data_IF_680923577528
#
_entry.id   IF_680923577528
#
_cell.length_a   1.000
_cell.length_b   1.000
_cell.length_c   1.000
_cell.angle_alpha   90.00
_cell.angle_beta   90.00
_cell.angle_gamma   90.00
#
_symmetry.space_group_name_H-M   'P 1'
#
loop_
_entity.id
_entity.type
_entity.pdbx_description
1 polymer ?
#
# COMPACT_ATOMS: atom_id res chain seq x y z
N UNK A 1 -2.68 -27.02 -14.08
CA UNK A 1 -2.58 -26.38 -12.69
C UNK A 1 -1.48 -26.81 -12.26
N UNK A 2 -0.64 -25.66 -12.23
CA UNK A 2 0.27 -25.30 -12.09
C UNK A 2 0.30 -24.62 -10.50
N UNK A 3 0.72 -25.41 -9.58
CA UNK A 3 0.50 -25.56 -7.96
C UNK A 3 1.95 -24.46 -7.76
N UNK A 4 1.67 -23.26 -7.96
CA UNK A 4 3.30 -22.43 -7.51
C UNK A 4 2.98 -22.60 -5.97
N UNK A 5 4.25 -22.60 -5.28
CA UNK A 5 4.42 -22.91 -3.47
C UNK A 5 3.94 -21.53 -3.13
N UNK A 6 3.51 -21.19 -2.03
CA UNK A 6 2.93 -20.49 -1.66
C UNK A 6 4.43 -19.39 -1.67
N UNK A 7 4.28 -18.43 -1.89
CA UNK A 7 5.31 -17.10 -1.70
C UNK A 7 5.14 -16.31 -0.27
N UNK A 8 6.01 -17.00 0.78
CA UNK A 8 5.80 -16.37 1.66
C UNK A 8 6.06 -14.73 1.02
N UNK A 9 4.89 -14.14 1.30
CA UNK A 9 4.42 -12.32 1.44
C UNK A 9 5.12 -11.96 2.58
N UNK A 10 6.25 -11.22 2.78
CA UNK A 10 6.70 -10.90 3.83
C UNK A 10 6.24 -9.35 4.33
N UNK A 11 5.40 -9.00 2.87
CA UNK A 11 4.86 -7.29 3.60
C UNK A 11 3.00 -8.20 3.84
N UNK A 12 2.88 -6.47 4.20
CA UNK A 12 1.47 -6.82 4.38
C UNK A 12 0.74 -5.31 3.77
N UNK A 13 -0.31 -5.43 3.48
CA UNK A 13 -0.78 -4.21 2.22
C UNK A 13 -1.76 -3.55 2.54
N UNK A 14 -1.87 -2.40 2.79
CA UNK A 14 -2.92 -1.16 3.29
C UNK A 14 -3.00 -0.45 2.40
N UNK A 15 -4.21 0.08 2.59
CA UNK A 15 -4.96 1.04 1.90
C UNK A 15 -5.67 2.25 2.65
N UNK A 16 -5.10 3.40 1.77
CA UNK A 16 -4.86 4.85 2.92
C UNK A 16 -5.72 5.72 2.18
N UNK A 17 -6.87 6.56 2.73
CA UNK A 17 -7.32 7.65 1.92
C UNK A 17 -6.18 8.48 1.82
N UNK A 18 -5.80 9.49 1.23
CA UNK A 18 -4.56 10.41 0.89
C UNK A 18 -5.55 12.24 0.71
N UNK A 19 -4.80 12.76 0.97
CA UNK A 19 -5.53 14.45 0.58
C UNK A 19 -5.14 14.75 -0.94
N UNK A 20 -5.46 15.57 -1.45
CA UNK A 20 -4.62 16.64 -2.41
C UNK A 20 -2.99 16.88 -2.36
N UNK A 21 -2.66 17.25 -0.88
CA UNK A 21 -1.81 18.31 -0.03
C UNK A 21 -0.77 16.97 0.11
N UNK A 22 -1.57 15.22 0.45
CA UNK A 22 -0.44 14.38 0.91
C UNK A 22 0.24 13.69 -0.62
N UNK A 23 -1.05 14.29 -1.62
CA UNK A 23 -0.33 13.37 -3.28
C UNK A 23 0.44 14.72 -3.35
N UNK A 24 0.74 15.50 -3.55
CA UNK A 24 1.32 16.69 -3.89
C UNK A 24 2.48 16.21 -3.04
N UNK A 25 2.93 15.97 -1.84
CA UNK A 25 4.00 15.94 -0.82
C UNK A 25 4.67 14.46 -1.61
N UNK A 26 3.82 13.68 -2.07
CA UNK A 26 4.51 11.89 -2.60
C UNK A 26 4.91 12.67 -3.80
N UNK A 27 4.55 13.35 -4.77
CA UNK A 27 4.96 13.58 -5.71
C UNK A 27 6.23 14.21 -5.91
N UNK A 28 6.24 15.34 -4.77
CA UNK A 28 7.52 16.15 -4.78
C UNK A 28 8.67 15.71 -3.87
N UNK A 29 8.38 14.58 -3.56
CA UNK A 29 9.43 13.90 -2.79
C UNK A 29 10.34 13.19 -3.84
N UNK A 30 12.06 14.17 -3.05
CA UNK A 30 13.35 13.88 -3.98
C UNK A 30 13.49 12.08 -3.81
N UNK A 31 13.39 11.83 -2.91
CA UNK A 31 13.78 10.61 -1.93
C UNK A 31 13.05 9.06 -1.68
N UNK A 32 13.35 8.02 -1.74
CA UNK A 32 12.83 6.81 -0.94
C UNK A 32 13.03 7.55 0.72
N UNK A 33 13.32 7.95 1.31
CA UNK A 33 13.38 8.31 2.51
C UNK A 33 12.30 9.86 2.89
N UNK A 34 12.46 10.65 1.43
CA UNK A 34 11.46 11.57 1.56
C UNK A 34 10.00 11.16 1.49
N UNK A 35 9.81 10.35 0.88
CA UNK A 35 8.29 9.54 0.65
C UNK A 35 8.13 8.58 1.91
N UNK A 36 9.19 8.40 2.20
CA UNK A 36 8.62 7.20 3.63
C UNK A 36 8.14 8.40 4.96
N UNK A 37 8.67 9.69 5.30
CA UNK A 37 8.30 10.50 5.95
C UNK A 37 7.24 11.17 5.72
N UNK A 38 6.65 11.64 4.26
CA UNK A 38 5.18 11.33 4.09
C UNK A 38 4.24 10.35 4.05
N UNK A 39 4.37 9.01 3.95
CA UNK A 39 3.84 7.77 4.16
C UNK A 39 3.56 7.54 5.80
N UNK A 40 4.37 8.07 6.61
CA UNK A 40 4.72 7.60 8.48
C UNK A 40 3.46 8.81 8.54
N UNK A 41 3.45 9.94 8.15
CA UNK A 41 2.45 10.86 8.54
C UNK A 41 1.38 11.32 8.07
N UNK A 42 1.24 9.92 7.31
CA UNK A 42 -0.13 9.50 6.46
C UNK A 42 -0.85 8.41 7.38
N UNK A 43 0.12 7.50 7.60
CA UNK A 43 0.03 6.18 8.60
C UNK A 43 -0.75 6.46 10.29
N UNK A 44 0.13 7.45 11.16
CA UNK A 44 0.19 8.20 12.45
C UNK A 44 -1.45 8.67 12.17
N UNK A 45 -2.03 9.33 11.09
CA UNK A 45 -2.98 10.10 11.14
C UNK A 45 -4.62 9.56 10.58
N UNK A 46 -3.87 8.27 10.36
CA UNK A 46 -5.44 6.89 9.96
C UNK A 46 -5.13 6.32 10.66
N UNK A 47 -4.12 5.90 11.99
CA UNK A 47 -4.34 5.11 13.04
C UNK A 47 -4.98 5.59 14.44
N UNK A 48 -4.75 7.07 14.26
CA UNK A 48 -5.54 7.74 15.45
C UNK A 48 -6.52 8.04 14.85
N UNK A 49 -7.38 7.50 13.50
CA UNK A 49 -8.73 7.84 12.97
C UNK A 49 -9.20 6.02 12.73
N UNK A 50 -10.06 5.62 14.08
CA UNK A 50 -10.34 4.14 13.59
C UNK A 50 -11.50 3.99 12.39
N UNK A 51 -11.32 3.03 11.54
CA UNK A 51 -12.10 2.93 10.50
C UNK A 51 -11.33 3.57 9.16
N UNK A 52 -10.59 4.42 9.00
CA UNK A 52 -10.53 5.00 7.63
C UNK A 52 -9.27 3.86 7.21
N UNK A 53 -8.78 2.94 7.66
CA UNK A 53 -7.58 2.27 7.34
C UNK A 53 -8.72 0.99 6.57
N UNK A 54 -8.06 0.86 5.55
CA UNK A 54 -8.57 -0.54 4.85
C UNK A 54 -7.37 -1.65 4.77
N UNK A 55 -6.90 -2.48 5.78
CA UNK A 55 -6.22 -3.40 6.02
C UNK A 55 -6.43 -5.01 4.90
N UNK A 56 -5.74 -4.87 4.02
CA UNK A 56 -5.86 -6.04 3.23
C UNK A 56 -5.23 -7.40 3.18
N UNK A 57 -4.04 -6.80 4.73
CA UNK A 57 -3.27 -8.43 4.74
C UNK A 57 -2.41 -9.23 3.33
N UNK A 58 -2.79 -10.29 3.49
CA UNK A 58 -1.71 -10.92 2.48
C UNK A 58 -3.05 -11.06 1.41
N UNK A 59 -4.06 -10.36 1.17
CA UNK A 59 -4.96 -10.53 0.24
C UNK A 59 -4.63 -9.67 -1.34
N UNK A 60 -3.91 -8.67 -0.84
CA UNK A 60 -3.01 -7.36 -1.69
C UNK A 60 -2.88 -7.69 -2.68
N UNK A 61 -2.12 -9.28 -2.72
CA UNK A 61 -1.33 -9.59 -4.01
C UNK A 61 -2.28 -10.64 -4.69
N UNK A 62 -3.16 -11.39 -4.54
CA UNK A 62 -4.27 -11.71 -5.09
C UNK A 62 -5.48 -10.63 -5.31
N UNK A 63 -5.68 -9.39 -4.92
CA UNK A 63 -6.40 -8.11 -5.82
C UNK A 63 -5.50 -7.80 -7.09
N UNK A 64 -4.21 -7.43 -6.55
CA UNK A 64 -3.25 -7.09 -8.09
C UNK A 64 -3.07 -8.55 -9.46
N UNK A 65 -3.35 -9.29 -9.21
CA UNK A 65 -3.13 -10.34 -9.94
C UNK A 65 -4.66 -10.62 -10.31
N UNK A 66 -5.51 -10.65 -9.47
CA UNK A 66 -6.80 -10.50 -10.20
C UNK A 66 -7.58 -9.37 -11.26
N UNK A 67 -7.17 -8.65 -10.75
CA UNK A 67 -7.57 -6.94 -11.73
C UNK A 67 -6.13 -6.48 -12.59
N UNK A 68 -5.25 -7.09 -12.56
CA UNK A 68 -3.98 -7.15 -13.75
C UNK A 68 -3.86 -8.04 -14.77
N UNK A 69 -4.50 -8.54 -15.37
CA UNK A 69 -4.27 -10.29 -15.71
C UNK A 69 -3.62 -10.80 -15.50
N UNK A 70 -2.67 -11.14 -14.21
CA UNK A 70 -2.41 -11.85 -13.40
C UNK A 70 -0.50 -11.28 -13.19
N UNK A 71 -0.27 -10.03 -13.81
CA UNK A 71 0.87 -9.44 -13.96
C UNK A 71 1.22 -8.41 -12.79
N UNK A 72 2.31 -8.80 -12.06
CA UNK A 72 2.43 -7.61 -11.39
C UNK A 72 3.94 -6.77 -11.93
N UNK A 73 3.88 -5.93 -12.67
CA UNK A 73 4.77 -5.10 -13.41
C UNK A 73 5.79 -4.69 -12.15
#
# INVERSE_FOLDING_TARGET
>A
MRCDAPRDMACRGVHFAITNDDLAALLNADSDGDVMEVVQSVEERWEANEGFICETDKAWDAIHRCLSDGSLT
#
